data_IF_353092056593
#
_entry.id   IF_353092056593
#
_cell.length_a   1.000
_cell.length_b   1.000
_cell.length_c   1.000
_cell.angle_alpha   90.00
_cell.angle_beta   90.00
_cell.angle_gamma   90.00
#
_symmetry.space_group_name_H-M   'P 1'
#
loop_
_entity.id
_entity.type
_entity.pdbx_description
1 polymer ?
#
# COMPACT_ATOMS: atom_id res chain seq x y z
N UNK A 1 -15.80 -13.37 -2.06
CA UNK A 1 -15.16 -12.03 -1.06
C UNK A 1 -15.10 -11.37 -1.74
N UNK A 2 -15.28 -9.96 -2.24
CA UNK A 2 -15.27 -8.89 -2.67
C UNK A 2 -14.85 -7.92 -2.25
N UNK A 3 -13.25 -7.41 -2.43
CA UNK A 3 -12.48 -6.03 -1.97
C UNK A 3 -12.39 -4.94 -2.77
N UNK A 4 -12.63 -4.05 -1.83
CA UNK A 4 -12.70 -2.72 -2.77
C UNK A 4 -11.58 -1.77 -1.94
N UNK A 5 -10.89 -1.00 -2.88
CA UNK A 5 -9.67 -0.47 -2.50
C UNK A 5 -10.09 1.37 -2.71
N UNK A 6 -9.36 1.88 -2.93
CA UNK A 6 -9.60 3.24 -3.06
C UNK A 6 -8.58 4.35 -2.78
N UNK A 7 -8.36 4.99 -3.97
CA UNK A 7 -7.40 5.55 -4.01
C UNK A 7 -6.88 6.59 -5.59
N UNK A 8 -5.80 6.82 -5.14
CA UNK A 8 -4.75 7.63 -6.93
C UNK A 8 -4.39 6.64 -7.67
N UNK A 9 -4.75 6.24 -8.89
CA UNK A 9 -3.73 5.70 -9.48
C UNK A 9 -3.05 6.69 -10.68
N UNK A 10 -1.96 6.53 -10.88
CA UNK A 10 -0.95 7.73 -11.67
C UNK A 10 -0.34 7.08 -12.72
N UNK A 11 0.32 7.94 -14.12
CA UNK A 11 1.01 7.49 -14.76
C UNK A 11 2.46 7.71 -14.70
N UNK A 12 2.67 6.48 -14.32
CA UNK A 12 4.15 6.59 -14.04
C UNK A 12 5.61 6.34 -15.34
N UNK A 13 6.10 7.53 -15.39
CA UNK A 13 7.25 7.52 -16.32
C UNK A 13 8.57 7.22 -15.95
N UNK A 14 9.03 6.30 -16.37
CA UNK A 14 11.09 5.93 -15.82
C UNK A 14 11.63 5.57 -16.91
N UNK A 15 13.12 6.15 -16.64
CA UNK A 15 13.93 5.90 -17.62
C UNK A 15 14.60 4.63 -17.43
N UNK A 16 14.73 4.17 -18.28
CA UNK A 16 15.47 2.68 -19.04
C UNK A 16 16.26 2.19 -17.95
N UNK A 17 16.52 1.30 -17.49
CA UNK A 17 17.86 0.58 -16.33
C UNK A 17 17.65 1.11 -15.34
N UNK A 18 19.10 1.77 -15.78
CA UNK A 18 19.57 2.67 -14.35
C UNK A 18 20.08 4.38 -14.94
N UNK A 19 19.23 4.50 -15.60
CA UNK A 19 19.62 6.12 -16.18
C UNK A 19 18.55 6.56 -15.73
N UNK A 20 19.83 7.81 -15.38
CA UNK A 20 19.15 9.09 -14.84
C UNK A 20 18.30 10.45 -15.53
N UNK A 21 17.15 11.05 -14.78
CA UNK A 21 16.31 11.57 -15.39
C UNK A 21 17.13 12.60 -16.50
N UNK A 22 18.55 13.35 -15.93
CA UNK A 22 19.34 14.01 -16.86
C UNK A 22 20.24 13.29 -18.00
N UNK A 23 19.88 12.02 -17.91
CA UNK A 23 20.33 10.87 -19.88
C UNK A 23 19.15 10.90 -20.36
N UNK A 24 18.13 10.29 -19.75
CA UNK A 24 16.97 9.45 -20.54
C UNK A 24 16.50 10.43 -21.53
N UNK A 25 16.66 9.92 -22.89
CA UNK A 25 15.88 10.60 -24.08
C UNK A 25 14.30 10.15 -24.15
N UNK A 26 14.31 8.83 -23.63
CA UNK A 26 12.97 7.59 -23.35
C UNK A 26 12.25 7.54 -22.33
N UNK A 27 11.16 7.58 -21.95
CA UNK A 27 10.77 6.47 -20.47
C UNK A 27 9.61 5.69 -21.19
N UNK A 28 9.77 4.64 -20.33
CA UNK A 28 8.79 3.58 -19.48
C UNK A 28 7.79 4.08 -19.54
N UNK A 29 6.54 3.98 -19.93
CA UNK A 29 4.98 4.16 -19.40
C UNK A 29 4.31 3.21 -18.90
N UNK A 30 3.98 3.38 -17.42
CA UNK A 30 3.70 2.22 -17.09
C UNK A 30 2.36 2.97 -15.83
N UNK A 31 1.23 2.41 -14.76
CA UNK A 31 0.71 2.68 -14.02
C UNK A 31 0.76 2.53 -12.73
N UNK A 32 0.40 3.04 -11.72
CA UNK A 32 0.61 2.90 -10.05
C UNK A 32 0.60 3.90 -9.34
N UNK A 33 0.28 3.06 -8.32
CA UNK A 33 -0.66 3.67 -7.18
C UNK A 33 -1.04 2.50 -5.96
N UNK A 34 -0.76 3.10 -4.40
CA UNK A 34 -0.98 2.63 -3.34
C UNK A 34 -2.12 1.10 -3.19
N UNK A 35 -3.09 1.90 -3.72
CA UNK A 35 -4.48 1.12 -3.30
C UNK A 35 -4.76 0.12 -4.76
N UNK A 36 -4.50 0.91 -6.04
CA UNK A 36 -4.44 0.35 -7.18
C UNK A 36 -3.53 -1.08 -7.51
N UNK A 37 -2.08 -1.04 -6.72
CA UNK A 37 -1.23 -2.11 -6.48
C UNK A 37 -1.98 -2.84 -5.78
N UNK A 38 -2.31 -2.76 -4.97
CA UNK A 38 -3.29 -3.63 -3.87
C UNK A 38 -4.39 -4.25 -4.31
N UNK A 39 -4.98 -3.59 -5.11
CA UNK A 39 -5.93 -4.44 -5.74
C UNK A 39 -5.23 -5.41 -7.01
N UNK A 40 -4.60 -5.00 -7.95
CA UNK A 40 -4.17 -5.94 -8.66
C UNK A 40 -2.90 -7.50 -8.10
N UNK A 41 -2.43 -6.98 -6.80
CA UNK A 41 -1.66 -7.53 -6.17
C UNK A 41 -3.13 -8.68 -5.46
N UNK A 42 -3.70 -8.49 -4.85
CA UNK A 42 -5.49 -9.20 -4.39
C UNK A 42 -5.60 -9.72 -6.46
N UNK A 43 -6.14 -9.05 -6.91
CA UNK A 43 -6.41 -9.75 -7.78
C UNK A 43 -5.81 -11.33 -8.57
N UNK A 44 -4.52 -11.13 -8.58
CA UNK A 44 -3.75 -11.53 -8.87
C UNK A 44 -3.21 -13.26 -8.48
N UNK A 45 -3.92 -12.88 -6.66
CA UNK A 45 -3.98 -14.03 -5.92
C UNK A 45 -5.18 -14.42 -5.95
N UNK A 46 -5.91 -14.44 -6.74
CA UNK A 46 -7.32 -15.05 -6.96
C UNK A 46 -8.90 -14.55 -6.84
N UNK A 47 -8.91 -13.03 -5.68
CA UNK A 47 -10.19 -12.15 -5.24
C UNK A 47 -10.81 -11.27 -6.25
N UNK A 48 -11.55 -11.49 -5.83
CA UNK A 48 -12.62 -10.37 -6.40
C UNK A 48 -12.17 -9.15 -6.25
N UNK A 49 -11.19 -8.46 -6.15
CA UNK A 49 -10.84 -6.77 -6.11
C UNK A 49 -11.48 -5.86 -7.46
N UNK A 50 -12.26 -4.62 -6.92
CA UNK A 50 -12.32 -3.65 -7.25
C UNK A 50 -11.55 -2.33 -6.77
N UNK A 51 -11.22 -1.42 -7.90
CA UNK A 51 -10.86 -0.63 -7.22
C UNK A 51 -11.18 1.00 -7.78
N UNK A 52 -11.13 1.42 -6.61
CA UNK A 52 -12.26 3.27 -6.85
C UNK A 52 -11.69 4.27 -7.00
N UNK A 53 -11.73 5.41 -7.61
CA UNK A 53 -10.83 6.42 -8.10
C UNK A 53 -11.69 7.49 -9.30
N UNK A 54 -10.82 8.55 -9.24
CA UNK A 54 -11.08 9.26 -10.29
C UNK A 54 -10.05 9.41 -11.46
N UNK A 55 -10.50 9.11 -12.81
CA UNK A 55 -9.84 9.31 -13.75
C UNK A 55 -10.43 9.91 -14.90
N UNK A 56 -9.62 10.32 -15.47
CA UNK A 56 -9.84 11.74 -16.41
C UNK A 56 -10.50 10.67 -17.81
N UNK A 57 -11.65 11.72 -18.62
CA UNK A 57 -12.32 11.15 -19.13
C UNK A 57 -11.59 11.06 -21.25
N UNK A 58 -10.37 10.59 -21.32
CA UNK A 58 -9.67 10.86 -22.39
C UNK A 58 -8.69 9.49 -22.38
N UNK A 59 -8.26 9.12 -23.40
CA UNK A 59 -7.42 8.22 -23.99
C UNK A 59 -6.60 8.08 -23.15
N UNK A 60 -5.40 8.56 -22.04
CA UNK A 60 -4.65 8.38 -20.80
C UNK A 60 -6.18 7.34 -19.57
N UNK A 61 -6.69 8.16 -19.30
CA UNK A 61 -7.68 7.29 -18.37
C UNK A 61 -8.24 6.30 -19.31
N UNK A 62 -8.64 5.85 -20.53
CA UNK A 62 -8.91 4.73 -20.67
C UNK A 62 -7.45 3.52 -21.06
N UNK A 63 -6.75 3.98 -21.17
CA UNK A 63 -5.45 3.26 -21.38
C UNK A 63 -5.32 2.74 -19.69
N UNK A 64 -5.73 3.53 -18.82
CA UNK A 64 -5.17 3.56 -17.40
C UNK A 64 -6.37 2.04 -16.96
N UNK A 65 -7.84 2.26 -17.31
CA UNK A 65 -8.62 1.28 -17.16
C UNK A 65 -8.18 0.12 -17.54
N UNK A 66 -8.16 0.03 -18.84
CA UNK A 66 -7.46 -0.88 -20.24
C UNK A 66 -6.31 -1.56 -19.05
N UNK A 67 -5.27 -0.87 -18.78
CA UNK A 67 -4.57 -1.94 -17.87
C UNK A 67 -4.96 -2.64 -16.43
N UNK A 68 -5.82 -1.66 -15.90
CA UNK A 68 -6.71 -2.42 -14.89
C UNK A 68 -6.82 -3.77 -14.98
N UNK A 69 -7.69 -3.78 -15.93
CA UNK A 69 -8.94 -5.06 -16.64
C UNK A 69 -7.84 -5.84 -17.12
N UNK A 70 -6.86 -5.55 -17.29
CA UNK A 70 -5.66 -6.91 -17.59
C UNK A 70 -5.59 -7.48 -16.83
N UNK A 71 -5.06 -6.92 -15.97
CA UNK A 71 -4.78 -7.53 -14.29
C UNK A 71 -6.47 -8.31 -13.44
N UNK A 72 -7.49 -8.17 -14.17
CA UNK A 72 -8.74 -8.88 -13.66
C UNK A 72 -8.95 -8.10 -12.62
N UNK A 73 -8.50 -6.62 -12.44
CA UNK A 73 -9.05 -5.50 -11.49
C UNK A 73 -11.00 -5.00 -12.31
N UNK A 74 -11.72 -5.23 -11.12
CA UNK A 74 -13.09 -4.91 -11.57
C UNK A 74 -12.48 -2.91 -11.13
N UNK A 75 -13.40 -2.23 -12.42
CA UNK A 75 -13.33 -0.99 -12.02
C UNK A 75 -15.15 -0.31 -12.86
N UNK A 76 -15.29 -0.84 -12.42
CA UNK A 76 -17.32 -0.86 -12.58
C UNK A 76 -17.27 1.05 -11.29
N UNK A 77 -16.88 1.15 -10.73
CA UNK A 77 -16.90 1.94 -9.85
C UNK A 77 -15.99 3.47 -10.13
N UNK A 78 -15.34 3.20 -11.17
CA UNK A 78 -14.37 4.29 -11.39
C UNK A 78 -15.23 5.49 -12.16
N UNK A 79 -14.99 6.79 -11.38
CA UNK A 79 -15.44 8.13 -12.02
C UNK A 79 -14.68 9.02 -12.58
N UNK A 80 -15.64 8.88 -13.90
CA UNK A 80 -14.57 9.89 -15.24
C UNK A 80 -15.48 11.26 -15.02
N UNK A 81 -14.43 12.17 -15.28
CA UNK A 81 -14.39 13.63 -15.25
C UNK A 81 -13.56 14.38 -16.23
N UNK A 82 -13.39 15.36 -17.15
CA UNK A 82 -12.80 15.87 -17.85
C UNK A 82 -11.70 16.73 -16.83
N UNK A 83 -10.50 16.44 -16.69
CA UNK A 83 -9.25 17.07 -16.52
C UNK A 83 -8.03 16.29 -16.72
N UNK A 84 -6.82 15.97 -15.79
CA UNK A 84 -5.53 15.57 -15.92
C UNK A 84 -5.46 13.98 -15.42
N UNK A 85 -4.57 12.65 -15.72
CA UNK A 85 -4.29 12.08 -14.76
C UNK A 85 -2.97 12.85 -13.77
N UNK A 86 -2.81 12.40 -12.72
CA UNK A 86 -1.47 12.11 -11.86
C UNK A 86 -0.72 11.54 -12.73
N UNK A 87 1.15 12.19 -12.74
CA UNK A 87 2.22 11.88 -12.88
C UNK A 87 3.24 11.59 -11.65
N UNK A 88 3.80 10.56 -12.21
CA UNK A 88 4.96 10.66 -11.02
C UNK A 88 5.99 9.56 -12.36
N UNK A 89 7.36 10.75 -11.81
CA UNK A 89 8.42 10.36 -12.47
C UNK A 89 9.33 9.39 -11.32
N UNK A 90 9.94 8.24 -12.07
CA UNK A 90 10.59 7.42 -11.21
C UNK A 90 11.78 7.34 -11.91
N UNK A 91 13.27 7.57 -11.34
CA UNK A 91 14.27 7.10 -11.20
C UNK A 91 15.09 6.01 -10.47
N UNK A 92 15.07 4.62 -11.03
CA UNK A 92 15.90 3.68 -10.19
C UNK A 92 17.11 4.34 -9.62
N UNK A 93 17.16 4.33 -8.04
CA UNK A 93 18.71 3.58 -7.38
C UNK A 93 19.46 2.99 -7.80
N UNK A 94 20.77 2.79 -7.74
CA UNK A 94 21.50 1.49 -7.88
C UNK A 94 22.72 1.58 -6.65
N UNK A 95 23.14 0.96 -6.00
CA UNK A 95 24.49 0.74 -4.73
C UNK A 95 23.97 1.95 -3.80
N UNK A 96 24.83 2.97 -3.97
CA UNK A 96 24.89 3.78 -2.71
C UNK A 96 23.84 5.07 -3.37
N UNK A 97 23.37 5.04 -4.83
CA UNK A 97 22.54 6.05 -4.96
C UNK A 97 21.06 5.83 -4.68
N UNK A 98 20.46 6.83 -4.20
CA UNK A 98 19.09 6.16 -3.94
C UNK A 98 17.89 6.59 -5.39
N UNK A 99 17.09 5.43 -5.13
CA UNK A 99 16.18 6.13 -6.26
C UNK A 99 15.62 7.43 -6.03
N UNK A 100 15.06 7.91 -7.03
CA UNK A 100 14.34 9.49 -6.98
C UNK A 100 12.78 9.54 -7.44
N UNK A 101 12.13 10.24 -6.88
CA UNK A 101 10.48 10.43 -7.14
C UNK A 101 10.04 11.39 -6.98
N UNK A 102 9.55 12.34 -8.22
CA UNK A 102 8.86 13.43 -8.71
C UNK A 102 7.45 13.40 -9.08
N UNK A 103 6.75 13.81 -7.92
CA UNK A 103 5.32 14.12 -8.53
C UNK A 103 4.58 15.18 -9.06
N UNK A 104 4.01 15.07 -10.57
CA UNK A 104 3.26 16.10 -10.67
C UNK A 104 1.80 15.80 -10.91
N UNK A 105 1.38 15.51 -9.33
CA UNK A 105 0.05 15.14 -9.48
C UNK A 105 -1.41 16.16 -8.79
N UNK A 106 -1.06 17.30 -8.61
CA UNK A 106 -1.47 18.32 -7.84
C UNK A 106 -2.62 18.21 -8.95
N UNK A 107 -4.09 18.78 -8.71
CA UNK A 107 -5.05 18.53 -10.07
C UNK A 107 -5.46 17.54 -10.32
N UNK A 108 -5.52 16.64 -10.23
CA UNK A 108 -5.68 15.38 -10.69
C UNK A 108 -7.40 14.82 -10.52
N UNK A 109 -7.81 14.33 -11.40
CA UNK A 109 -9.39 13.76 -11.40
C UNK A 109 -9.55 13.27 -9.95
N UNK A 110 -8.64 11.93 -9.55
CA UNK A 110 -8.71 11.99 -8.56
C UNK A 110 -8.62 12.61 -7.26
N UNK A 111 -7.45 13.86 -6.93
CA UNK A 111 -7.66 14.55 -5.84
C UNK A 111 -8.86 15.89 -6.23
N UNK A 112 -9.33 15.56 -7.30
CA UNK A 112 -10.87 16.31 -7.45
C UNK A 112 -11.96 15.86 -6.83
N UNK A 113 -11.99 14.81 -6.35
CA UNK A 113 -13.57 13.93 -6.37
C UNK A 113 -14.12 14.92 -5.09
N UNK A 114 -15.43 14.60 -5.16
CA UNK A 114 -16.23 15.16 -3.96
C UNK A 114 -17.18 14.30 -3.49
N UNK A 115 -17.31 14.90 -2.05
CA UNK A 115 -18.35 13.78 -1.03
C UNK A 115 -19.93 13.88 -2.26
N UNK A 116 -20.37 12.35 -2.31
CA UNK A 116 -21.68 12.39 -3.50
C UNK A 116 -21.26 11.97 -4.70
N UNK A 117 -19.92 11.91 -5.34
CA UNK A 117 -19.15 11.42 -6.29
C UNK A 117 -19.51 10.04 -6.30
N UNK A 118 -19.37 9.23 -5.57
CA UNK A 118 -19.33 7.96 -5.28
C UNK A 118 -20.84 7.44 -4.40
N UNK A 119 -21.35 6.42 -5.03
CA UNK A 119 -22.32 5.66 -4.21
C UNK A 119 -21.64 4.65 -3.25
N UNK A 120 -21.29 5.08 -2.39
CA UNK A 120 -20.52 3.99 -1.55
C UNK A 120 -21.52 3.05 -1.01
N UNK A 121 -22.78 3.19 -0.92
CA UNK A 121 -24.06 1.68 -0.88
C UNK A 121 -23.65 0.69 -1.79
N UNK A 122 -23.53 1.53 -3.00
CA UNK A 122 -23.57 0.93 -4.18
C UNK A 122 -22.04 -0.16 -4.11
N UNK A 123 -21.12 0.68 -3.86
CA UNK A 123 -19.78 0.17 -3.86
C UNK A 123 -19.52 -0.89 -2.82
N UNK A 124 -20.19 -1.06 -1.85
CA UNK A 124 -20.26 -1.52 -0.31
C UNK A 124 -21.20 -3.05 -0.78
N UNK A 125 -21.88 -2.95 -1.22
CA UNK A 125 -23.20 -3.99 -1.67
C UNK A 125 -22.52 -5.47 -1.33
N UNK A 126 -22.02 -5.72 -1.60
CA UNK A 126 -21.34 -7.19 -1.41
C UNK A 126 -20.24 -7.18 -1.51
N UNK A 127 -19.31 -5.88 -0.73
CA UNK A 127 -17.79 -5.83 -0.17
C UNK A 127 -17.74 -6.60 1.42
N UNK A 128 -16.83 -6.87 1.11
CA UNK A 128 -16.20 -7.80 2.56
C UNK A 128 -15.19 -6.86 3.17
N UNK A 129 -14.32 -5.86 2.76
CA UNK A 129 -12.82 -5.21 2.78
C UNK A 129 -12.85 -4.56 1.95
N UNK A 130 -12.72 -3.21 2.70
CA UNK A 130 -12.46 -2.05 2.23
C UNK A 130 -11.09 -1.66 2.68
N UNK A 131 -9.75 -1.29 1.48
CA UNK A 131 -8.85 -0.57 1.88
C UNK A 131 -8.57 0.43 1.16
N UNK A 132 -7.86 1.75 1.86
CA UNK A 132 -7.51 2.47 1.86
C UNK A 132 -5.69 3.05 1.96
N UNK A 133 -5.25 4.23 2.05
CA UNK A 133 -3.84 4.77 2.40
C UNK A 133 -4.15 5.71 3.16
N UNK A 134 -2.99 6.51 3.78
CA UNK A 134 -3.05 7.68 4.37
C UNK A 134 -2.96 8.57 2.97
N UNK A 135 -2.43 8.07 1.92
CA UNK A 135 -2.25 9.32 0.86
C UNK A 135 -3.39 9.61 0.33
N UNK A 136 -4.30 9.23 0.44
CA UNK A 136 -5.60 9.03 -0.09
C UNK A 136 -6.32 10.87 0.18
N UNK A 137 -6.49 10.70 2.10
CA UNK A 137 -7.20 11.52 2.56
C UNK A 137 -6.16 13.08 2.24
N UNK A 138 -4.71 12.59 2.14
CA UNK A 138 -3.55 13.66 1.76
C UNK A 138 -3.47 14.45 0.87
N UNK A 139 -4.63 13.37 -0.37
CA UNK A 139 -4.89 14.52 -1.67
C UNK A 139 -4.91 16.06 -1.97
N UNK A 140 -6.16 15.95 -0.95
CA UNK A 140 -6.86 17.32 -1.18
C UNK A 140 -8.04 17.22 0.31
N UNK A 141 -8.33 18.41 0.61
CA UNK A 141 -9.49 18.45 1.59
C UNK A 141 -10.81 17.95 1.78
N UNK A 142 -10.77 17.76 0.62
CA UNK A 142 -12.61 17.31 -0.17
C UNK A 142 -11.93 15.48 0.15
N UNK A 143 -10.71 14.78 -0.81
CA UNK A 143 -10.61 13.68 -0.77
C UNK A 143 -10.38 13.48 0.81
N UNK A 144 -10.06 13.99 1.84
CA UNK A 144 -10.12 13.60 3.31
C UNK A 144 -11.46 13.36 3.80
N UNK A 145 -12.69 14.31 2.90
CA UNK A 145 -14.04 14.29 3.37
C UNK A 145 -14.89 12.72 2.51
N UNK A 146 -14.01 12.64 1.56
CA UNK A 146 -14.89 11.73 0.78
C UNK A 146 -13.95 10.54 1.44
N UNK A 147 -12.83 10.27 1.60
CA UNK A 147 -12.58 8.74 2.63
C UNK A 147 -13.67 8.95 3.71
N UNK A 148 -13.84 9.59 4.78
CA UNK A 148 -14.54 9.55 5.91
C UNK A 148 -15.63 9.03 5.17
N UNK A 149 -16.18 9.57 4.30
CA UNK A 149 -17.94 9.01 4.13
C UNK A 149 -17.78 7.63 3.87
N UNK A 150 -16.51 7.35 3.23
CA UNK A 150 -16.27 5.91 2.44
C UNK A 150 -16.13 5.16 4.01
N UNK A 151 -15.15 5.63 4.96
CA UNK A 151 -15.35 4.79 6.15
C UNK A 151 -16.72 4.49 6.64
N UNK A 152 -17.43 5.59 6.98
CA UNK A 152 -18.80 5.94 7.69
C UNK A 152 -19.62 4.45 7.09
N UNK A 153 -19.67 4.60 5.80
CA UNK A 153 -20.75 3.45 5.09
C UNK A 153 -20.16 1.96 4.95
N UNK A 154 -18.64 1.75 4.90
CA UNK A 154 -18.19 -0.01 4.66
C UNK A 154 -18.53 0.26 6.23
N UNK A 155 -18.44 1.18 8.00
CA UNK A 155 -19.14 0.38 8.62
C UNK A 155 -20.07 0.30 9.19
N UNK A 156 -20.96 1.32 8.68
CA UNK A 156 -22.89 1.09 8.56
C UNK A 156 -22.86 -0.55 7.55
N UNK A 157 -21.96 -0.92 6.64
CA UNK A 157 -22.54 -2.02 6.51
C UNK A 157 -21.92 -3.17 6.70
N UNK A 158 -20.66 -3.36 7.49
CA UNK A 158 -19.99 -4.32 8.64
C UNK A 158 -18.86 -5.09 7.56
N UNK A 159 -18.58 -3.77 6.59
CA UNK A 159 -17.71 -4.13 5.65
C UNK A 159 -16.00 -3.99 6.71
N UNK A 160 -15.08 -4.96 6.81
CA UNK A 160 -13.65 -4.76 7.51
C UNK A 160 -12.64 -3.53 6.51
N UNK A 161 -12.55 -2.70 7.50
CA UNK A 161 -11.61 -1.75 7.26
C UNK A 161 -10.20 -2.04 7.65
N UNK A 162 -9.04 -1.85 6.24
CA UNK A 162 -7.62 -1.83 6.88
C UNK A 162 -7.01 -0.18 5.64
N UNK A 163 -5.99 0.20 6.55
CA UNK A 163 -5.10 1.35 6.50
C UNK A 163 -4.14 1.18 6.15
N UNK A 164 -3.10 1.80 5.23
CA UNK A 164 -1.84 1.68 5.75
C UNK A 164 -1.66 3.34 6.12
N UNK A 165 -0.76 3.67 6.96
CA UNK A 165 -1.11 5.14 7.62
C UNK A 165 0.31 5.86 6.20
N UNK A 166 1.14 5.53 5.67
CA UNK A 166 1.88 5.96 4.63
C UNK A 166 1.85 7.63 4.31
N UNK A 167 2.67 7.80 5.34
CA UNK A 167 2.83 9.18 5.62
C UNK A 167 3.81 9.91 4.81
N UNK A 168 3.39 10.89 3.87
CA UNK A 168 3.81 11.86 3.05
C UNK A 168 3.63 13.15 2.86
N UNK A 169 5.23 13.31 3.91
CA UNK A 169 5.72 14.40 4.02
C UNK A 169 5.56 15.79 2.61
N UNK A 170 5.39 15.29 1.79
CA UNK A 170 5.32 16.26 0.71
C UNK A 170 3.69 16.46 0.57
N UNK A 171 2.73 15.77 0.85
CA UNK A 171 1.88 16.17 0.81
C UNK A 171 0.82 16.72 1.79
N UNK A 172 1.08 16.85 3.07
CA UNK A 172 0.74 17.14 4.09
C UNK A 172 1.89 17.31 5.61
N UNK A 173 1.43 18.17 6.53
CA UNK A 173 2.15 18.15 7.70
C UNK A 173 1.89 17.69 8.85
N UNK A 174 2.85 17.29 9.50
CA UNK A 174 2.36 15.87 10.88
C UNK A 174 1.38 15.96 11.53
N UNK A 175 1.24 17.53 11.76
CA UNK A 175 -0.35 18.30 12.33
C UNK A 175 -1.70 17.78 11.68
N UNK A 176 -1.64 18.24 10.59
CA UNK A 176 -2.63 17.82 9.48
C UNK A 176 -2.83 16.34 9.47
N UNK A 177 -1.82 15.53 9.20
CA UNK A 177 -2.12 14.52 9.22
C UNK A 177 -2.66 13.71 10.59
N UNK A 178 -1.96 13.64 11.84
CA UNK A 178 -2.87 13.64 12.34
C UNK A 178 -3.63 14.13 13.23
N UNK A 179 -4.40 14.93 12.70
CA UNK A 179 -5.82 15.65 13.34
C UNK A 179 -6.85 15.07 11.39
N UNK A 180 -6.42 14.45 10.50
CA UNK A 180 -7.52 13.59 9.85
C UNK A 180 -7.00 12.38 10.03
N UNK A 181 -6.11 11.74 10.05
CA UNK A 181 -6.17 10.30 10.32
C UNK A 181 -6.79 10.01 11.84
N UNK A 182 -6.41 10.70 12.46
CA UNK A 182 -7.46 11.00 14.01
C UNK A 182 -9.01 10.73 13.85
N UNK A 183 -9.50 10.99 12.55
CA UNK A 183 -10.81 10.88 12.25
C UNK A 183 -10.89 9.72 11.81
N UNK A 184 -10.30 9.04 11.07
CA UNK A 184 -10.53 8.00 10.03
C UNK A 184 -9.93 6.54 10.78
N UNK A 185 -8.72 6.78 11.10
CA UNK A 185 -7.96 4.84 12.47
C UNK A 185 -9.18 4.90 12.97
N UNK A 186 -10.25 5.46 13.77
CA UNK A 186 -11.49 4.49 15.02
C UNK A 186 -12.01 4.03 13.84
N UNK A 187 -11.82 4.20 12.57
CA UNK A 187 -13.28 2.70 11.63
C UNK A 187 -12.13 1.49 11.28
N UNK A 188 -10.88 1.83 11.19
CA UNK A 188 -10.02 0.62 10.93
C UNK A 188 -9.64 -0.67 12.06
N UNK A 189 -10.22 -1.70 11.28
CA UNK A 189 -9.59 -2.85 11.92
C UNK A 189 -8.30 -3.47 11.91
N UNK A 190 -7.89 -3.09 10.83
CA UNK A 190 -6.40 -3.68 10.69
C UNK A 190 -5.32 -2.51 10.21
N UNK A 191 -4.81 -2.17 11.00
CA UNK A 191 -3.95 -0.56 10.52
C UNK A 191 -2.95 -1.28 10.00
N UNK A 192 -1.88 -0.74 9.21
CA UNK A 192 -0.72 -1.03 8.50
C UNK A 192 0.05 -0.04 8.63
N UNK A 193 1.34 -0.10 9.08
CA UNK A 193 2.34 1.69 9.16
C UNK A 193 3.73 1.06 8.95
N UNK A 194 4.55 1.68 8.29
CA UNK A 194 6.21 1.36 8.67
C UNK A 194 6.71 1.93 10.28
N UNK A 195 8.09 1.84 10.17
CA UNK A 195 8.41 2.11 11.85
C UNK A 195 8.77 3.79 11.78
N UNK A 196 8.56 4.23 10.92
CA UNK A 196 8.34 6.22 11.42
C UNK A 196 7.21 6.76 11.35
N UNK A 197 5.81 5.76 10.43
CA UNK A 197 4.43 6.67 10.45
C UNK A 197 3.57 6.67 11.47
N UNK A 198 4.20 5.51 12.67
CA UNK A 198 2.92 5.80 13.91
C UNK A 198 3.67 7.12 15.31
N UNK A 199 4.96 7.77 14.98
CA UNK A 199 5.42 9.06 15.16
C UNK A 199 5.22 10.06 14.40
N UNK A 200 5.37 10.21 13.22
CA UNK A 200 5.00 11.12 12.21
C UNK A 200 3.72 11.28 11.90
N UNK A 201 2.56 10.27 12.41
CA UNK A 201 1.29 10.58 12.53
C UNK A 201 0.90 11.18 13.64
N UNK A 202 0.79 10.22 14.66
CA UNK A 202 0.46 9.91 15.91
C UNK A 202 1.44 10.49 17.24
N UNK A 203 2.54 10.55 17.01
CA UNK A 203 3.38 11.31 17.91
C UNK A 203 4.46 9.69 18.55
N UNK A 204 3.78 8.63 18.36
CA UNK A 204 3.42 7.41 19.24
C UNK A 204 5.04 7.06 18.86
N UNK A 205 6.04 7.00 19.98
CA UNK A 205 7.88 6.16 19.62
C UNK A 205 7.70 5.25 20.16
N UNK A 206 8.64 4.32 19.54
CA UNK A 206 9.56 3.11 20.19
C UNK A 206 10.12 3.57 21.14
N UNK A 207 9.80 3.36 22.25
CA UNK A 207 11.00 3.42 23.10
C UNK A 207 13.00 3.77 23.26
N UNK A 208 12.88 2.79 22.23
CA UNK A 208 14.66 2.63 22.21
C UNK A 208 15.53 2.58 20.40
N UNK A 209 14.22 2.90 19.02
CA UNK A 209 14.40 2.26 18.27
C UNK A 209 15.42 3.37 17.34
N UNK A 210 16.99 2.82 17.44
CA UNK A 210 17.73 3.62 16.86
C UNK A 210 17.61 2.61 15.17
N UNK A 211 16.91 2.89 14.53
CA UNK A 211 16.80 2.53 13.11
C UNK A 211 18.05 2.31 12.12
N UNK A 212 18.55 3.57 12.39
CA UNK A 212 20.46 3.63 11.64
C UNK A 212 21.22 2.76 12.30
N UNK A 213 21.17 1.83 13.62
CA UNK A 213 21.97 0.92 13.90
C UNK A 213 21.67 -0.40 13.60
N UNK A 214 20.52 -1.06 12.66
CA UNK A 214 20.15 -2.30 12.47
C UNK A 214 19.81 -2.88 13.65
N UNK A 215 19.41 -2.37 15.13
CA UNK A 215 18.78 -3.31 16.13
C UNK A 215 17.87 -2.59 16.04
N UNK A 216 16.58 -3.56 15.76
CA UNK A 216 15.00 -3.89 15.71
C UNK A 216 14.67 -4.18 17.58
N UNK A 217 14.38 -3.16 18.07
CA UNK A 217 13.73 -3.06 19.16
C UNK A 217 12.31 -3.76 19.45
N UNK A 218 11.98 -4.77 19.39
CA UNK A 218 10.40 -5.72 18.98
C UNK A 218 9.68 -5.37 20.12
N UNK A 219 10.45 -4.96 21.60
CA UNK A 219 9.22 -4.34 22.71
C UNK A 219 8.73 -2.76 22.48
N UNK A 220 9.79 -1.96 21.74
CA UNK A 220 9.37 -0.77 21.30
C UNK A 220 8.32 -0.65 20.72
N UNK A 221 8.73 -2.07 19.32
CA UNK A 221 7.08 -1.83 18.09
C UNK A 221 6.14 -2.46 18.60
N UNK A 222 6.20 -3.51 20.05
CA UNK A 222 5.02 -3.68 20.48
C UNK A 222 4.75 -2.68 21.57
N UNK A 223 4.99 -2.12 21.83
CA UNK A 223 4.66 -0.82 23.07
C UNK A 223 3.59 0.15 21.55
N UNK A 224 3.97 0.37 20.54
CA UNK A 224 3.47 1.33 19.94
C UNK A 224 2.56 0.81 18.88
N UNK A 225 2.05 -0.32 18.89
CA UNK A 225 1.32 -1.33 18.28
C UNK A 225 0.35 -1.23 19.00
N UNK A 226 0.59 -1.50 20.43
CA UNK A 226 -0.40 -1.79 21.66
C UNK A 226 -1.08 -0.02 22.34
N UNK A 227 -0.23 0.70 21.98
CA UNK A 227 -0.91 2.11 21.99
C UNK A 227 -1.29 2.50 21.18
N UNK A 228 -1.60 2.09 19.59
CA UNK A 228 -2.26 2.75 18.60
C UNK A 228 -3.35 1.23 18.86
N UNK A 229 -3.57 0.77 19.09
CA UNK A 229 -5.00 -0.28 19.39
C UNK A 229 -5.93 0.33 20.33
N UNK A 230 -5.28 0.73 21.59
CA UNK A 230 -5.80 0.93 23.06
C UNK A 230 -6.04 2.69 22.27
N UNK A 231 -5.37 3.37 21.68
CA UNK A 231 -6.18 4.32 21.09
C UNK A 231 -6.98 4.95 20.28
N UNK A 232 -7.22 3.70 19.39
CA UNK A 232 -8.26 3.72 17.78
C UNK A 232 -9.01 2.24 17.96
N UNK A 233 -8.57 1.51 18.47
CA UNK A 233 -9.68 0.61 18.92
C UNK A 233 -9.17 -0.40 17.41
N UNK A 234 -8.34 -0.18 16.98
CA UNK A 234 -7.86 -1.28 15.75
C UNK A 234 -7.68 -2.78 16.23
N UNK A 235 -8.05 -3.91 15.64
CA UNK A 235 -8.63 -4.77 16.14
C UNK A 235 -6.91 -5.66 15.88
N UNK A 236 -6.43 -4.72 15.06
CA UNK A 236 -5.04 -5.69 14.58
C UNK A 236 -3.98 -4.50 14.52
N UNK A 237 -2.82 -4.75 14.27
CA UNK A 237 -1.57 -3.32 13.84
C UNK A 237 -0.59 -4.44 13.39
N UNK A 238 -0.32 -4.18 12.28
CA UNK A 238 1.09 -4.70 11.43
C UNK A 238 1.89 -3.57 10.99
N UNK A 239 3.40 -3.83 11.49
CA UNK A 239 4.27 -3.27 11.06
C UNK A 239 5.33 -3.68 10.09
N UNK A 240 5.87 -3.04 9.25
CA UNK A 240 6.57 -3.43 8.18
C UNK A 240 8.00 -2.92 8.61
N UNK A 241 9.24 -3.72 8.85
CA UNK A 241 10.79 -3.62 9.69
C UNK A 241 11.45 -3.58 8.39
N UNK A 242 12.20 -2.81 7.98
CA UNK A 242 13.40 -2.61 6.77
C UNK A 242 14.29 -1.70 7.43
N UNK A 243 15.22 -3.07 7.25
CA UNK A 243 17.07 -2.58 7.26
C UNK A 243 17.44 -2.32 6.18
N UNK A 244 17.45 -0.61 5.73
CA UNK A 244 18.10 -0.37 4.55
C UNK A 244 19.76 -0.90 4.57
N UNK A 245 20.16 -1.41 3.53
CA UNK A 245 21.92 -1.89 3.34
C UNK A 245 22.81 -1.12 2.26
N UNK A 246 21.91 -0.98 1.22
CA UNK A 246 21.94 0.12 0.00
C UNK A 246 20.53 0.47 -0.67
N UNK A 247 20.88 1.59 -1.70
CA UNK A 247 19.99 1.22 -3.00
C UNK A 247 19.16 -0.11 -3.15
N UNK A 248 19.88 -0.95 -3.65
CA UNK A 248 20.25 -2.45 -3.98
C UNK A 248 20.07 -3.43 -3.48
N UNK A 249 19.39 -3.10 -1.46
CA UNK A 249 19.64 -4.62 -0.87
C UNK A 249 19.02 -4.09 0.51
N UNK A 250 18.16 -4.62 0.88
CA UNK A 250 17.73 -4.84 1.79
C UNK A 250 17.25 -5.98 2.91
N UNK A 251 17.42 -5.64 3.98
CA UNK A 251 16.52 -6.97 4.81
C UNK A 251 15.27 -6.20 5.48
N UNK A 252 14.18 -7.59 5.05
CA UNK A 252 12.85 -7.31 5.07
C UNK A 252 12.25 -8.05 5.80
N UNK A 253 11.33 -7.62 7.00
CA UNK A 253 10.22 -8.37 7.78
C UNK A 253 9.19 -7.62 8.21
N UNK A 254 8.42 -7.70 8.81
CA UNK A 254 7.45 -7.54 9.60
C UNK A 254 6.64 -8.21 11.03
N UNK A 255 6.19 -7.51 11.70
CA UNK A 255 5.58 -7.59 13.24
C UNK A 255 3.97 -7.64 13.07
N UNK A 256 3.06 -8.31 13.66
CA UNK A 256 1.73 -8.01 13.23
C UNK A 256 1.34 -8.17 15.28
N UNK A 257 0.34 -7.55 15.71
CA UNK A 257 -0.03 -7.50 16.76
C UNK A 257 -1.76 -7.36 16.25
N UNK A 258 -2.14 -8.76 17.01
CA UNK A 258 -3.52 -8.79 17.29
C UNK A 258 -4.31 -8.56 18.16
N UNK A 259 -3.91 -7.71 19.29
CA UNK A 259 -4.71 -7.29 20.33
C UNK A 259 -4.01 -7.74 21.86
N UNK A 260 -3.62 -9.32 21.55
CA UNK A 260 -3.40 -9.83 22.71
C UNK A 260 -1.61 -10.26 22.26
N UNK A 261 -1.36 -11.02 21.38
CA UNK A 261 -0.10 -11.05 20.78
C UNK A 261 0.76 -10.61 19.63
N UNK A 262 2.16 -10.68 20.04
CA UNK A 262 2.56 -10.11 18.85
C UNK A 262 3.36 -11.22 18.40
N UNK A 263 3.46 -11.27 16.65
CA UNK A 263 4.22 -12.18 16.32
C UNK A 263 4.88 -11.56 14.96
N UNK A 264 6.14 -12.34 15.08
CA UNK A 264 7.19 -11.47 13.82
C UNK A 264 7.55 -12.57 13.20
N UNK A 265 8.04 -11.98 11.56
CA UNK A 265 8.05 -12.90 10.50
C UNK A 265 9.62 -13.34 10.91
N UNK A 266 10.22 -14.29 9.49
CA UNK A 266 11.33 -14.28 8.97
C UNK A 266 11.55 -12.90 8.41
N UNK A 267 13.10 -12.99 8.45
CA UNK A 267 13.96 -11.93 7.75
C UNK A 267 14.21 -12.37 7.12
N UNK A 268 14.12 -11.42 5.18
CA UNK A 268 14.86 -12.14 4.28
C UNK A 268 15.43 -10.74 3.57
N UNK A 269 16.99 -11.17 2.79
CA UNK A 269 18.13 -10.86 2.36
C UNK A 269 17.58 -10.67 1.39
N UNK A 270 17.19 -8.94 0.83
CA UNK A 270 16.55 -9.36 -0.78
C UNK A 270 17.62 -8.39 -2.02
N UNK A 271 17.43 -8.48 -2.82
CA UNK A 271 17.92 -7.72 -4.10
C UNK A 271 16.80 -7.50 -4.79
N UNK A 272 16.95 -5.85 -4.46
CA UNK A 272 16.17 -4.99 -5.18
C UNK A 272 16.69 -5.13 -6.60
N UNK A 273 15.10 -5.19 -7.40
CA UNK A 273 15.08 -4.72 -8.85
C UNK A 273 14.23 -3.51 -9.01
N UNK A 274 13.05 -3.56 -8.66
CA UNK A 274 12.30 -2.18 -7.88
C UNK A 274 11.57 -2.25 -6.73
N UNK A 275 11.68 -1.42 -6.22
CA UNK A 275 10.76 -1.01 -4.55
C UNK A 275 10.13 -0.69 -4.66
N UNK A 276 9.15 -0.05 -5.17
CA UNK A 276 7.83 0.42 -5.71
C UNK A 276 7.15 -0.51 -5.54
N UNK A 277 5.70 -0.23 -4.71
CA UNK A 277 4.67 -1.45 -4.49
C UNK A 277 4.91 -2.73 -3.49
N UNK A 278 6.15 -2.41 -2.86
CA UNK A 278 7.03 -3.95 -1.95
C UNK A 278 5.64 -3.50 -0.84
N UNK A 279 5.67 -1.82 -0.01
CA UNK A 279 4.46 -1.86 1.05
C UNK A 279 3.32 -2.00 1.15
N UNK A 280 2.91 -1.91 -0.79
CA UNK A 280 1.16 -1.96 -1.21
C UNK A 280 1.31 -3.95 -1.43
N UNK A 281 2.25 -4.43 -1.83
CA UNK A 281 2.05 -5.75 -1.66
C UNK A 281 2.22 -6.68 -0.77
N UNK A 282 2.44 -6.08 0.63
CA UNK A 282 2.45 -6.83 2.05
C UNK A 282 1.30 -6.06 2.32
N UNK A 283 0.46 -5.14 2.01
CA UNK A 283 -0.94 -5.14 2.50
C UNK A 283 -1.73 -6.00 2.17
N UNK A 284 -1.67 -6.27 0.68
CA UNK A 284 -2.59 -7.20 0.15
C UNK A 284 -2.18 -8.91 0.55
N UNK A 285 -1.10 -9.21 1.04
CA UNK A 285 -0.52 -10.56 1.45
C UNK A 285 -1.25 -10.27 2.58
N UNK A 286 -1.24 -9.60 3.53
CA UNK A 286 -2.07 -9.49 4.87
C UNK A 286 -3.70 -9.95 4.54
N UNK A 287 -4.04 -9.02 3.49
CA UNK A 287 -5.68 -9.10 3.36
C UNK A 287 -5.98 -10.01 2.78
N UNK A 288 -5.32 -10.90 1.61
CA UNK A 288 -5.01 -12.31 1.55
C UNK A 288 -5.36 -13.25 2.83
N UNK A 289 -4.11 -13.29 3.06
CA UNK A 289 -3.85 -13.83 4.37
C UNK A 289 -5.17 -14.16 5.08
N UNK A 290 -5.69 -13.18 5.92
CA UNK A 290 -6.52 -12.87 6.70
C UNK A 290 -8.08 -13.16 6.36
N UNK A 291 -8.65 -13.32 5.08
CA UNK A 291 -9.42 -13.06 3.91
C UNK A 291 -9.67 -14.60 3.45
N UNK A 292 -8.69 -15.50 3.87
CA UNK A 292 -8.35 -16.82 3.84
C UNK A 292 -8.80 -17.61 4.77
N UNK A 293 -8.57 -16.94 5.55
CA UNK A 293 -8.72 -17.49 7.16
C UNK A 293 -7.55 -18.15 7.88
N UNK A 294 -6.19 -17.11 7.34
CA UNK A 294 -4.76 -17.85 8.24
C UNK A 294 -4.87 -17.60 9.02
N UNK A 295 -4.33 -17.97 10.34
CA UNK A 295 -3.89 -17.12 11.29
C UNK A 295 -3.03 -16.39 11.57
N UNK A 296 -3.29 -15.12 12.05
CA UNK A 296 -2.52 -13.85 12.42
C UNK A 296 -0.29 -14.22 12.07
N UNK A 297 -0.03 -15.56 12.13
CA UNK A 297 1.49 -15.53 11.96
C UNK A 297 1.07 -15.50 10.93
N UNK A 298 0.62 -16.92 9.92
CA UNK A 298 0.49 -17.46 8.71
C UNK A 298 0.20 -16.14 7.99
N UNK A 299 -1.07 -15.39 7.91
CA UNK A 299 -0.76 -13.86 7.31
C UNK A 299 0.41 -13.08 7.13
N UNK A 300 0.73 -13.05 8.34
CA UNK A 300 1.88 -12.28 8.47
C UNK A 300 3.61 -12.92 7.35
N UNK A 301 3.71 -14.03 7.52
CA UNK A 301 4.60 -14.89 6.89
C UNK A 301 4.42 -14.81 5.15
N UNK A 302 3.25 -14.83 4.99
CA UNK A 302 2.77 -14.99 3.85
C UNK A 302 2.92 -13.42 3.40
N UNK A 303 2.53 -12.53 3.99
CA UNK A 303 2.65 -10.92 3.26
C UNK A 303 4.23 -10.16 3.05
N UNK A 304 5.19 -10.95 3.99
CA UNK A 304 6.13 -10.49 3.97
C UNK A 304 7.32 -11.43 2.91
N UNK A 305 6.41 -12.48 2.60
CA UNK A 305 6.99 -13.05 1.39
C UNK A 305 7.04 -12.67 0.41
N UNK A 306 5.00 -12.08 0.38
CA UNK A 306 4.38 -11.70 -0.98
C UNK A 306 5.49 -10.35 -1.89
N UNK A 307 5.86 -9.62 -0.64
CA UNK A 307 6.42 -7.99 -0.50
C UNK A 307 7.85 -8.53 -0.93
N UNK A 308 8.39 -9.73 -0.54
CA UNK A 308 10.08 -9.70 -0.72
C UNK A 308 9.68 -10.10 -2.12
N UNK A 309 9.31 -10.68 -2.46
CA UNK A 309 8.98 -11.53 -4.11
C UNK A 309 8.45 -9.94 -4.66
N UNK A 310 7.79 -9.54 -4.83
CA UNK A 310 7.57 -7.89 -5.12
C UNK A 310 8.78 -6.91 -6.00
N UNK A 311 9.70 -7.64 -4.54
CA UNK A 311 10.92 -6.58 -4.67
C UNK A 311 11.89 -6.75 -5.99
N UNK A 312 11.73 -7.97 -6.84
CA UNK A 312 12.37 -8.68 -7.41
C UNK A 312 11.50 -8.52 -8.82
N UNK A 313 10.46 -7.89 -8.77
CA UNK A 313 9.84 -7.62 -10.18
C UNK A 313 9.88 -6.00 -10.29
N UNK A 314 9.81 -6.03 -11.70
CA UNK A 314 9.83 -3.95 -12.60
C UNK A 314 8.29 -3.95 -12.45
N UNK A 315 8.63 -2.62 -12.29
CA UNK A 315 7.09 -2.01 -12.18
C UNK A 315 6.52 -1.61 -10.23
N UNK A 316 5.52 -1.75 -10.49
CA UNK A 316 4.77 -1.12 -9.18
C UNK A 316 3.88 -2.34 -9.28
N UNK A 317 3.43 -2.81 -9.82
CA UNK A 317 2.56 -4.04 -9.51
C UNK A 317 3.00 -5.32 -9.10
N UNK A 318 2.22 -6.17 -8.39
CA UNK A 318 3.40 -7.81 -7.77
C UNK A 318 2.60 -8.58 -8.82
N UNK A 319 3.24 -9.08 -9.67
CA UNK A 319 3.25 -9.60 -10.64
C UNK A 319 3.29 -11.30 -10.16
N UNK A 320 3.53 -11.70 -8.92
CA UNK A 320 3.65 -13.26 -8.04
C UNK A 320 2.73 -13.80 -7.79
N UNK A 321 2.40 -14.86 -7.59
CA UNK A 321 1.51 -16.45 -7.33
C UNK A 321 1.18 -16.32 -6.18
N UNK A 322 0.22 -16.83 -5.68
CA UNK A 322 0.06 -17.60 -4.38
C UNK A 322 1.01 -18.54 -4.26
N UNK A 323 1.16 -19.37 -5.36
CA UNK A 323 2.50 -20.76 -5.04
C UNK A 323 3.43 -20.22 -4.40
N UNK A 324 4.02 -19.47 -5.36
CA UNK A 324 5.38 -18.79 -5.64
C UNK A 324 5.54 -18.07 -4.12
N UNK A 325 4.59 -17.15 -3.19
CA UNK A 325 4.21 -16.71 -1.92
C UNK A 325 4.61 -18.07 -0.66
N UNK A 326 3.69 -18.93 -1.21
CA UNK A 326 3.97 -20.00 -0.35
C UNK A 326 5.04 -21.07 -0.21
N UNK A 327 5.52 -21.16 -1.40
CA UNK A 327 6.83 -21.77 -1.53
C UNK A 327 7.66 -21.04 -0.56
N UNK A 328 7.66 -19.87 -0.68
CA UNK A 328 9.15 -18.64 -0.25
C UNK A 328 8.72 -18.63 1.11
N UNK A 329 7.65 -18.50 1.74
CA UNK A 329 6.70 -18.72 3.05
C UNK A 329 7.56 -20.09 3.77
N UNK A 330 7.28 -20.95 3.25
CA UNK A 330 7.21 -22.31 3.75
C UNK A 330 8.90 -22.41 3.61
N UNK A 331 10.01 -21.40 2.87
CA UNK A 331 11.23 -21.46 3.27
C UNK A 331 12.00 -21.86 2.29
N UNK A 332 12.01 -22.08 0.70
CA UNK A 332 12.30 -22.70 -0.32
C UNK A 332 12.74 -21.10 -0.83
N UNK A 333 13.66 -20.88 -0.77
CA UNK A 333 14.53 -19.75 -1.22
C UNK A 333 15.53 -19.61 -2.12
N UNK A 334 15.34 -20.99 -2.88
CA UNK A 334 16.41 -21.20 -3.67
C UNK A 334 16.82 -20.67 -4.56
N UNK A 335 15.60 -19.61 -5.34
CA UNK A 335 15.96 -19.45 -6.35
C UNK A 335 16.10 -20.49 -7.85
N UNK A 336 15.83 -22.09 -7.40
CA UNK A 336 15.81 -23.20 -8.54
C UNK A 336 15.24 -22.98 -9.76
N UNK A 337 15.07 -23.21 -10.92
CA UNK A 337 14.03 -23.21 -11.97
C UNK A 337 13.40 -24.29 -12.06
N UNK A 338 11.78 -23.57 -11.83
CA UNK A 338 10.68 -24.43 -11.55
C UNK A 338 10.23 -25.13 -13.34
N UNK A 339 10.39 -26.23 -13.06
CA UNK A 339 10.03 -27.13 -14.31
C UNK A 339 8.68 -27.69 -14.48
#
# INVERSE_FOLDING_TARGET
MKIITFGEIMLRLQPFGFERFVQAREYEATFGGGEANVAVSLANFGKDASFVTGLPDNDIGKACLQELHRYGVSTEFVVQKSGRMGIYYCEKGASQRPSKVIYDRAGSVAAGLQVGDIDWKAVFADAEWFHFTGITPALSDNMAEVTLEACKAAKEMGVRISCDLNYRKKLWSKEKAGKVMGQLVPFVDLLIANEADADDVFGIKAAKSDVTKGEIDLEGYRSVAKQLTERFGCNMVAITLRESVSASRNLWSGLLYDGESMFVSKKYDMQIVDRVGGGDSFGAGLIYGLTEGYTPKDALEFAVAASCLKHSVEGDFNMVTVGEVQALAGGDGSGRVQR
#
